data_IF_561952432087
#
_entry.id   IF_561952432087
#
_cell.length_a   1.000
_cell.length_b   1.000
_cell.length_c   1.000
_cell.angle_alpha   90.00
_cell.angle_beta   90.00
_cell.angle_gamma   90.00
#
_symmetry.space_group_name_H-M   'P 1'
#
loop_
_entity.id
_entity.type
_entity.pdbx_description
1 polymer ?
#
# COMPACT_ATOMS: atom_id res chain seq x y z
N UNK A 1 17.08 -31.12 3.31
CA UNK A 1 16.84 -29.65 3.11
C UNK A 1 16.01 -28.92 4.28
N UNK A 2 15.36 -28.43 5.52
CA UNK A 2 14.92 -28.09 6.13
C UNK A 2 14.23 -27.00 5.66
N UNK A 3 13.07 -26.45 5.20
CA UNK A 3 12.41 -25.23 4.36
C UNK A 3 11.97 -24.20 5.44
N UNK A 4 12.76 -23.24 5.08
CA UNK A 4 12.66 -22.02 5.78
C UNK A 4 11.44 -21.05 5.38
N UNK A 5 10.32 -20.78 6.42
CA UNK A 5 9.23 -20.06 6.25
C UNK A 5 9.43 -18.47 6.70
N UNK A 6 9.08 -17.93 5.67
CA UNK A 6 9.07 -16.30 5.05
C UNK A 6 7.95 -15.55 4.95
N UNK A 7 7.80 -14.38 6.31
CA UNK A 7 6.30 -13.58 5.91
C UNK A 7 7.35 -12.38 5.50
N UNK A 8 6.69 -11.88 4.35
CA UNK A 8 6.93 -10.34 4.15
C UNK A 8 5.51 -9.74 4.47
N UNK A 9 6.43 -7.99 4.82
CA UNK A 9 5.06 -7.27 5.85
C UNK A 9 5.67 -6.00 5.45
N UNK A 10 4.35 -5.37 5.34
CA UNK A 10 4.73 -4.08 5.13
C UNK A 10 3.97 -2.75 5.68
N UNK A 11 4.70 -1.35 6.07
CA UNK A 11 3.68 -0.91 6.86
C UNK A 11 3.85 0.37 6.50
N UNK A 12 2.01 1.28 5.94
CA UNK A 12 2.46 2.37 5.60
C UNK A 12 1.60 2.94 6.89
N UNK A 13 2.42 4.27 6.78
CA UNK A 13 1.72 5.06 7.73
C UNK A 13 2.00 6.74 7.22
N UNK A 14 1.21 7.38 7.95
CA UNK A 14 1.40 8.86 7.52
C UNK A 14 0.95 9.78 8.73
N UNK A 15 1.71 10.36 9.46
CA UNK A 15 0.80 11.12 10.66
C UNK A 15 -0.09 12.12 10.14
N UNK A 16 -1.27 12.15 11.51
CA UNK A 16 -2.02 13.71 11.51
C UNK A 16 -1.47 14.84 11.01
N UNK A 17 -2.12 15.67 10.45
CA UNK A 17 -1.36 17.15 10.67
C UNK A 17 -0.48 17.80 9.24
N UNK A 18 0.13 16.89 8.62
CA UNK A 18 1.27 16.74 7.53
C UNK A 18 -0.01 17.79 5.90
N UNK A 19 1.13 18.48 5.42
CA UNK A 19 0.36 19.09 4.47
C UNK A 19 0.05 18.03 3.48
N UNK A 20 -0.86 18.26 2.33
CA UNK A 20 -1.43 17.48 1.18
C UNK A 20 -0.28 17.16 0.35
N UNK A 21 0.63 18.19 0.30
CA UNK A 21 1.57 17.96 -0.87
C UNK A 21 2.60 17.03 -0.16
N UNK A 22 3.18 16.89 1.14
CA UNK A 22 4.06 15.43 1.45
C UNK A 22 3.17 14.49 1.47
N UNK A 23 1.50 14.59 1.21
CA UNK A 23 0.86 13.39 1.38
C UNK A 23 1.09 12.75 0.14
N UNK A 24 1.08 13.78 -0.83
CA UNK A 24 1.17 13.32 -2.19
C UNK A 24 2.22 13.00 -2.92
N UNK A 25 3.46 13.44 -2.14
CA UNK A 25 4.77 12.90 -2.78
C UNK A 25 5.34 11.84 -1.96
N UNK A 26 4.41 11.66 -0.63
CA UNK A 26 4.85 9.97 -0.46
C UNK A 26 4.20 9.30 -0.83
N UNK A 27 2.73 8.95 -1.71
CA UNK A 27 2.01 8.79 -2.62
C UNK A 27 2.63 8.05 -3.66
N UNK A 28 3.41 9.15 -4.72
CA UNK A 28 3.83 9.15 -5.69
C UNK A 28 5.07 8.26 -5.77
N UNK A 29 6.18 8.48 -4.91
CA UNK A 29 7.20 8.21 -4.24
C UNK A 29 7.58 6.87 -3.98
N UNK A 30 6.18 6.34 -2.66
CA UNK A 30 6.10 4.53 -2.17
C UNK A 30 5.07 4.19 -2.44
N UNK A 31 3.69 4.62 -1.77
CA UNK A 31 2.71 4.20 -2.20
C UNK A 31 1.97 3.24 -3.53
N UNK A 32 1.99 4.22 -4.78
CA UNK A 32 1.78 3.83 -5.36
C UNK A 32 2.62 2.81 -6.22
N UNK A 33 4.06 3.33 -6.31
CA UNK A 33 4.58 2.03 -6.78
C UNK A 33 4.77 0.96 -6.00
N UNK A 34 4.54 0.68 -4.62
CA UNK A 34 4.35 -0.27 -3.66
C UNK A 34 3.31 -1.44 -4.28
N UNK A 35 2.05 -0.71 -4.48
CA UNK A 35 0.83 -1.09 -4.71
C UNK A 35 1.10 -1.94 -6.07
N UNK A 36 1.70 -1.27 -7.44
CA UNK A 36 1.75 -1.75 -8.54
C UNK A 36 2.80 -3.10 -8.97
N UNK A 37 3.99 -2.86 -7.91
CA UNK A 37 4.65 -3.93 -7.64
C UNK A 37 4.05 -4.88 -7.06
N UNK A 38 3.37 -4.72 -6.57
CA UNK A 38 3.00 -6.72 -5.69
C UNK A 38 1.51 -6.48 -6.33
N UNK A 39 1.53 -6.07 -7.37
CA UNK A 39 0.14 -6.38 -8.25
C UNK A 39 1.43 -7.17 -9.44
N UNK A 40 1.96 -6.62 -9.81
CA UNK A 40 2.94 -7.63 -10.65
C UNK A 40 3.65 -8.70 -10.06
N UNK A 41 3.62 -8.99 -8.78
CA UNK A 41 4.35 -10.31 -8.37
C UNK A 41 3.08 -10.96 -7.59
N UNK A 42 1.88 -11.69 -8.10
CA UNK A 42 1.33 -11.86 -7.28
C UNK A 42 1.44 -13.45 -6.57
N UNK A 43 2.58 -14.00 -7.08
CA UNK A 43 2.72 -15.17 -6.10
C UNK A 43 3.52 -15.04 -5.34
N UNK A 44 4.17 -13.81 -4.26
CA UNK A 44 4.60 -13.25 -3.64
C UNK A 44 3.51 -13.15 -2.67
N UNK A 45 3.48 -14.03 -1.48
CA UNK A 45 2.38 -13.51 -0.57
C UNK A 45 2.83 -12.17 0.74
N UNK A 46 1.95 -11.42 0.88
CA UNK A 46 2.97 -10.56 1.46
C UNK A 46 1.65 -9.86 2.80
N UNK A 47 1.22 -9.33 3.44
CA UNK A 47 0.46 -8.30 4.35
C UNK A 47 1.01 -6.84 3.87
N UNK A 48 0.29 -6.10 4.07
CA UNK A 48 -0.08 -4.56 4.00
C UNK A 48 -0.57 -4.48 5.27
N UNK A 49 -0.06 -2.84 5.56
CA UNK A 49 -0.67 -2.37 7.32
C UNK A 49 -0.88 -1.05 6.35
N UNK A 50 -2.12 -0.14 6.35
CA UNK A 50 -2.16 1.17 6.12
C UNK A 50 -2.74 2.10 7.49
N UNK A 51 -2.45 2.96 7.89
CA UNK A 51 -2.54 3.58 8.95
C UNK A 51 -4.21 5.12 8.52
N UNK A 52 -5.61 5.02 9.34
CA UNK A 52 -6.37 5.39 8.98
C UNK A 52 -6.15 6.92 8.33
N UNK A 53 -5.66 7.83 8.43
CA UNK A 53 -5.10 8.74 7.85
C UNK A 53 -4.58 9.08 6.41
N UNK A 54 -3.91 8.03 6.27
CA UNK A 54 -3.53 7.50 4.74
C UNK A 54 -4.63 7.02 4.18
N UNK A 55 -5.18 6.25 4.45
CA UNK A 55 -6.39 5.50 3.75
C UNK A 55 -7.37 6.62 3.61
N UNK A 56 -8.01 7.58 4.57
CA UNK A 56 -8.64 8.82 4.18
C UNK A 56 -8.70 9.80 2.84
N UNK A 57 -7.00 9.91 2.80
CA UNK A 57 -6.03 10.84 2.32
C UNK A 57 -6.82 10.22 0.73
N UNK A 58 -6.06 8.90 0.67
CA UNK A 58 -6.14 8.30 -0.66
C UNK A 58 -7.94 8.21 -0.98
N UNK A 59 -8.47 7.52 0.00
CA UNK A 59 -9.79 7.99 -0.55
C UNK A 59 -10.40 8.92 -1.17
N UNK A 60 -9.96 10.04 -1.10
CA UNK A 60 -10.12 11.56 -1.75
C UNK A 60 -9.21 11.84 -2.83
N UNK A 61 -7.93 11.53 -2.95
CA UNK A 61 -7.08 11.82 -3.52
C UNK A 61 -6.79 11.15 -4.93
N UNK A 62 -6.72 9.35 -4.58
CA UNK A 62 -6.69 8.43 -4.94
C UNK A 62 -7.20 7.23 -5.36
N UNK A 63 -8.72 7.71 -5.50
CA UNK A 63 -9.81 6.55 -5.16
C UNK A 63 -9.47 5.05 -6.27
N UNK A 64 -8.52 5.31 -7.44
CA UNK A 64 -8.03 4.07 -8.04
C UNK A 64 -7.07 3.10 -7.49
N UNK A 65 -6.51 3.31 -6.25
CA UNK A 65 -5.94 2.67 -5.42
C UNK A 65 -6.56 1.89 -4.55
N UNK A 66 -7.63 1.95 -4.23
CA UNK A 66 -8.97 1.06 -3.71
C UNK A 66 -9.46 -0.04 -4.68
N UNK A 67 -9.61 0.51 -5.81
CA UNK A 67 -9.99 -0.40 -7.18
C UNK A 67 -8.60 -1.73 -7.40
N UNK A 68 -7.72 -1.13 -7.76
CA UNK A 68 -6.66 -1.71 -7.51
C UNK A 68 -6.25 -2.89 -6.19
N UNK A 69 -6.49 -2.47 -5.28
CA UNK A 69 -6.62 -3.00 -4.21
C UNK A 69 -7.64 -4.06 -3.58
N UNK A 70 -8.69 -3.59 -4.02
CA UNK A 70 -9.89 -4.30 -4.07
C UNK A 70 -9.73 -5.75 -4.77
N UNK A 71 -9.01 -5.54 -6.43
CA UNK A 71 -8.93 -6.56 -7.03
C UNK A 71 -7.83 -7.93 -6.63
N UNK A 72 -6.58 -6.85 -5.93
CA UNK A 72 -5.47 -7.67 -5.35
C UNK A 72 -5.65 -8.52 -4.06
N UNK A 73 -6.80 -8.39 -3.61
CA UNK A 73 -7.53 -8.68 -2.12
C UNK A 73 -8.49 -9.83 -2.42
N UNK A 74 -9.16 -9.59 -3.81
CA UNK A 74 -10.25 -11.15 -4.21
C UNK A 74 -9.84 -11.74 -5.39
N UNK A 75 -8.43 -11.96 -5.30
CA UNK A 75 -7.64 -13.00 -5.82
C UNK A 75 -7.71 -14.30 -4.94
#
# INVERSE_FOLDING_TARGET
MNSVHLILGIYHYQPTGLADETYEENYQKYYKKNLVLFNEYQEIPFFSYFSGTLLEWIEINHPEYFVLLSEMVKR
#
